data_IF_634036418289
#
_entry.id   IF_634036418289
#
_cell.length_a   1.000
_cell.length_b   1.000
_cell.length_c   1.000
_cell.angle_alpha   90.00
_cell.angle_beta   90.00
_cell.angle_gamma   90.00
#
_symmetry.space_group_name_H-M   'P 1'
#
loop_
_entity.id
_entity.type
_entity.pdbx_description
1 polymer ?
#
# COMPACT_ATOMS: atom_id res chain seq x y z
N UNK A 1 -2.88 3.24 -23.48
CA UNK A 1 -2.34 3.99 -24.04
C UNK A 1 -0.85 4.46 -23.02
N UNK A 2 -1.38 4.94 -22.09
CA UNK A 2 -0.24 5.69 -20.52
C UNK A 2 0.47 4.14 -20.31
N UNK A 3 -0.17 3.24 -20.02
CA UNK A 3 0.31 1.91 -19.83
C UNK A 3 1.30 1.26 -20.45
N UNK A 4 1.32 1.14 -21.42
CA UNK A 4 2.37 0.62 -22.13
C UNK A 4 3.59 1.56 -22.50
N UNK A 5 3.55 3.30 -22.77
CA UNK A 5 4.35 3.60 -23.23
C UNK A 5 5.32 4.16 -22.05
N UNK A 6 4.71 3.85 -20.30
CA UNK A 6 5.32 4.18 -19.24
C UNK A 6 6.50 2.41 -19.69
N UNK A 7 5.83 1.55 -20.11
CA UNK A 7 6.13 0.26 -20.25
C UNK A 7 7.77 0.49 -20.88
N UNK A 8 7.23 0.71 -22.07
CA UNK A 8 8.34 1.08 -23.37
C UNK A 8 9.56 2.13 -22.71
N UNK A 9 9.13 3.21 -21.63
CA UNK A 9 10.60 3.64 -20.78
C UNK A 9 11.20 3.04 -20.16
N UNK A 10 10.66 2.14 -18.98
CA UNK A 10 10.91 1.63 -18.48
C UNK A 10 11.86 0.56 -19.20
N UNK A 11 11.50 0.11 -20.20
CA UNK A 11 12.73 -1.28 -20.72
C UNK A 11 14.12 -0.39 -21.42
N UNK A 12 13.30 0.77 -22.22
CA UNK A 12 14.61 1.75 -23.18
C UNK A 12 15.50 1.99 -21.79
N UNK A 13 15.37 2.84 -20.78
CA UNK A 13 16.16 3.05 -19.23
C UNK A 13 16.79 1.50 -18.91
N UNK A 14 16.33 0.60 -18.92
CA UNK A 14 17.59 -0.63 -18.67
C UNK A 14 18.28 -1.08 -19.58
N UNK A 15 18.03 -1.20 -20.77
CA UNK A 15 18.74 -1.06 -22.20
C UNK A 15 19.45 -0.34 -21.84
N UNK A 16 19.11 1.12 -21.48
CA UNK A 16 20.42 2.17 -22.07
C UNK A 16 21.42 2.38 -20.72
N UNK A 17 20.75 2.40 -19.48
CA UNK A 17 21.61 2.63 -18.31
C UNK A 17 21.64 1.49 -17.35
N UNK A 18 21.24 0.05 -17.45
CA UNK A 18 22.08 -1.07 -16.74
C UNK A 18 22.24 -2.48 -17.36
N UNK A 19 23.54 -2.64 -17.73
CA UNK A 19 24.04 -3.64 -19.07
C UNK A 19 23.52 -4.71 -18.57
N UNK A 20 23.81 -5.06 -16.86
CA UNK A 20 23.78 -6.25 -16.08
C UNK A 20 22.44 -6.55 -15.84
N UNK A 21 21.51 -5.81 -15.90
CA UNK A 21 19.83 -5.95 -15.43
C UNK A 21 18.97 -6.60 -16.68
N UNK A 22 18.35 -7.32 -16.22
CA UNK A 22 17.62 -7.97 -16.90
C UNK A 22 15.87 -7.72 -16.13
N UNK A 23 15.35 -6.57 -17.05
CA UNK A 23 14.10 -6.22 -16.84
C UNK A 23 12.90 -6.88 -16.69
N UNK A 24 11.89 -6.57 -15.83
CA UNK A 24 10.75 -7.64 -15.85
C UNK A 24 10.14 -7.49 -17.35
N UNK A 25 9.09 -8.56 -17.49
CA UNK A 25 8.93 -8.92 -18.67
C UNK A 25 7.56 -7.84 -18.92
N UNK A 26 6.79 -7.99 -19.94
CA UNK A 26 5.60 -6.32 -20.53
C UNK A 26 4.61 -6.90 -19.64
N UNK A 27 4.30 -8.04 -19.41
CA UNK A 27 2.89 -8.88 -18.98
C UNK A 27 3.22 -8.53 -17.10
N UNK A 28 4.45 -8.47 -16.74
CA UNK A 28 5.08 -8.20 -15.65
C UNK A 28 4.58 -6.88 -14.98
N UNK A 29 5.38 -6.30 -16.14
CA UNK A 29 5.46 -4.97 -15.82
C UNK A 29 3.79 -3.80 -15.62
N UNK A 30 2.94 -4.63 -16.67
CA UNK A 30 1.55 -4.17 -17.28
C UNK A 30 0.99 -4.62 -15.84
N UNK A 31 0.98 -5.99 -15.08
CA UNK A 31 0.32 -6.04 -14.26
C UNK A 31 0.60 -5.25 -12.75
N UNK A 32 1.87 -5.65 -12.58
CA UNK A 32 2.30 -4.14 -11.68
C UNK A 32 1.59 -2.91 -11.71
N UNK A 33 1.91 -1.88 -12.86
CA UNK A 33 1.10 -0.62 -13.49
C UNK A 33 -0.24 -0.53 -12.60
N UNK A 34 -0.61 -2.13 -13.29
CA UNK A 34 -2.59 -2.24 -13.16
C UNK A 34 -2.41 -2.64 -11.95
N UNK A 35 -2.05 -2.96 -10.59
CA UNK A 35 -2.37 -3.54 -9.00
C UNK A 35 -2.44 -1.88 -8.90
N UNK A 36 -0.63 -1.35 -8.56
CA UNK A 36 -0.75 -0.09 -8.63
C UNK A 36 -0.57 0.89 -9.02
N UNK A 37 -2.07 0.93 -9.71
CA UNK A 37 -2.72 2.19 -10.52
C UNK A 37 -2.90 2.93 -9.60
N UNK A 38 -2.15 4.11 -9.57
CA UNK A 38 -2.13 5.44 -9.16
C UNK A 38 -3.93 5.64 -9.14
N UNK A 39 -4.75 5.57 -8.23
CA UNK A 39 -5.86 5.92 -7.93
C UNK A 39 -5.80 7.71 -8.37
N UNK A 40 -6.77 8.02 -9.45
CA UNK A 40 -6.56 9.21 -9.69
C UNK A 40 -7.66 9.87 -8.57
N UNK A 41 -6.82 9.90 -7.41
CA UNK A 41 -7.73 10.63 -6.51
C UNK A 41 -7.13 12.35 -6.88
N UNK A 42 -8.02 13.02 -6.97
CA UNK A 42 -7.76 14.74 -6.65
C UNK A 42 -7.59 14.67 -5.56
N UNK A 43 -6.36 15.43 -4.92
CA UNK A 43 -5.69 15.84 -3.58
C UNK A 43 -6.98 16.29 -2.69
N UNK A 44 -7.48 14.93 -2.22
CA UNK A 44 -8.76 14.78 -1.31
C UNK A 44 -8.78 14.28 -0.16
N UNK A 45 -7.19 13.34 0.12
CA UNK A 45 -7.58 11.89 0.61
C UNK A 45 -5.96 11.82 1.11
N UNK A 46 -5.67 12.38 2.08
CA UNK A 46 -4.13 12.31 2.80
C UNK A 46 -4.18 11.15 3.81
N UNK A 47 -3.43 10.74 4.59
CA UNK A 47 -3.03 10.14 5.86
C UNK A 47 -4.35 10.40 6.82
N UNK A 48 -4.51 12.00 6.62
CA UNK A 48 -5.07 12.57 7.51
C UNK A 48 -6.52 12.42 7.57
N UNK A 49 -7.63 12.39 6.13
CA UNK A 49 -8.59 12.23 6.17
C UNK A 49 -8.97 10.24 6.71
N UNK A 50 -7.88 9.79 5.90
CA UNK A 50 -7.93 8.37 6.83
C UNK A 50 -8.48 8.34 8.12
N UNK A 51 -7.78 8.82 8.76
CA UNK A 51 -7.34 9.55 9.98
C UNK A 51 -8.78 9.75 10.59
N UNK A 52 -9.23 10.85 10.13
CA UNK A 52 -10.54 11.80 10.08
C UNK A 52 -12.04 10.85 9.95
N UNK A 53 -12.02 10.48 9.09
CA UNK A 53 -12.87 9.11 8.67
C UNK A 53 -13.10 8.27 9.72
N UNK A 54 -11.66 7.86 10.20
CA UNK A 54 -11.90 7.33 11.10
C UNK A 54 -12.37 7.52 12.53
N UNK A 55 -11.93 8.65 12.66
CA UNK A 55 -12.26 9.56 14.11
C UNK A 55 -13.64 9.69 14.03
N UNK A 56 -14.60 9.84 13.12
CA UNK A 56 -15.74 10.36 13.06
C UNK A 56 -17.01 9.33 13.65
N UNK A 57 -16.27 7.99 13.41
CA UNK A 57 -16.94 6.71 13.59
C UNK A 57 -16.73 5.85 14.72
N UNK A 58 -15.80 5.76 15.82
CA UNK A 58 -15.54 4.90 16.79
C UNK A 58 -15.16 5.21 17.98
N UNK A 59 -15.12 4.49 18.91
CA UNK A 59 -14.88 3.34 19.85
C UNK A 59 -13.80 3.55 20.71
N UNK A 60 -13.15 3.34 21.80
CA UNK A 60 -11.74 3.23 22.14
C UNK A 60 -11.15 2.35 21.23
N UNK A 61 -11.44 0.90 20.85
CA UNK A 61 -10.77 0.11 20.76
C UNK A 61 -10.34 0.96 19.10
N UNK A 62 -10.91 1.48 17.99
CA UNK A 62 -10.41 1.95 17.24
C UNK A 62 -9.82 2.99 16.95
N UNK A 63 -10.01 3.90 18.00
CA UNK A 63 -8.88 4.54 18.09
C UNK A 63 -7.65 4.42 19.09
N UNK A 64 -6.95 3.04 19.35
CA UNK A 64 -6.02 2.46 19.70
C UNK A 64 -5.44 1.68 18.36
N UNK A 65 -6.13 1.40 17.30
CA UNK A 65 -6.08 0.70 16.17
C UNK A 65 -5.57 2.06 15.08
N UNK A 66 -5.91 3.14 15.26
CA UNK A 66 -5.19 4.33 14.62
C UNK A 66 -4.05 4.59 15.11
N UNK A 67 -3.43 4.65 16.14
CA UNK A 67 -2.95 5.32 16.94
C UNK A 67 -1.29 4.46 16.64
N UNK A 68 -1.71 2.80 16.89
CA UNK A 68 -1.03 1.77 16.94
C UNK A 68 -0.50 1.71 15.28
N UNK A 69 -1.26 1.94 14.13
CA UNK A 69 -0.83 2.04 12.37
C UNK A 69 0.04 3.69 12.40
N UNK A 70 -0.37 4.63 12.91
CA UNK A 70 0.29 5.84 12.91
C UNK A 70 2.15 6.09 13.53
N UNK A 71 1.88 4.74 14.53
CA UNK A 71 3.16 4.72 15.36
C UNK A 71 4.00 3.19 15.20
N UNK A 72 3.45 2.34 16.31
CA UNK A 72 4.32 1.16 16.26
C UNK A 72 4.47 0.29 15.01
N UNK A 73 2.93 0.09 14.35
CA UNK A 73 3.68 -0.55 13.16
C UNK A 73 4.10 -0.46 12.20
N UNK A 74 4.85 0.73 12.40
CA UNK A 74 5.48 1.16 11.26
C UNK A 74 7.34 0.66 11.56
N UNK A 75 7.18 0.31 12.82
CA UNK A 75 9.29 -0.22 13.75
C UNK A 75 9.16 -1.38 13.46
N UNK A 76 7.77 -2.10 13.60
CA UNK A 76 7.32 -3.85 13.79
C UNK A 76 7.40 -4.81 12.66
N UNK A 77 8.06 -3.74 11.42
CA UNK A 77 7.52 -4.39 9.84
C UNK A 77 8.82 -4.21 9.61
N UNK A 78 9.20 -5.60 9.01
CA UNK A 78 10.66 -6.35 8.77
C UNK A 78 10.67 -6.91 7.38
N UNK A 79 11.41 -7.35 7.05
CA UNK A 79 11.89 -8.39 6.05
C UNK A 79 12.11 -9.81 6.80
N UNK A 80 11.85 -10.00 7.80
CA UNK A 80 11.97 -11.22 8.93
C UNK A 80 11.26 -11.09 9.82
N UNK A 81 9.70 -12.26 9.74
CA UNK A 81 9.23 -11.46 10.67
C UNK A 81 8.24 -13.14 10.89
N UNK A 82 8.46 -14.05 11.86
CA UNK A 82 7.37 -14.97 11.88
C UNK A 82 6.24 -14.59 11.93
N UNK A 83 5.56 -12.98 12.19
CA UNK A 83 4.32 -12.79 12.20
C UNK A 83 3.88 -12.44 10.71
N UNK A 84 2.86 -12.46 10.54
CA UNK A 84 2.32 -12.42 9.04
C UNK A 84 2.27 -10.67 8.65
N UNK A 85 1.63 -10.31 9.55
CA UNK A 85 1.68 -8.56 9.67
C UNK A 85 2.61 -7.95 9.47
N UNK A 86 3.80 -8.26 10.09
CA UNK A 86 5.18 -7.63 10.22
C UNK A 86 5.70 -7.97 9.20
N UNK A 87 6.01 -9.11 8.52
CA UNK A 87 6.52 -9.97 7.34
C UNK A 87 6.35 -9.19 5.96
N UNK A 88 6.88 -8.00 5.94
CA UNK A 88 7.04 -7.13 4.84
C UNK A 88 6.48 -7.36 3.39
N UNK A 89 7.12 -9.10 3.09
CA UNK A 89 7.51 -9.67 1.55
C UNK A 89 6.43 -10.23 1.80
N UNK A 90 6.14 -10.93 2.67
CA UNK A 90 4.63 -12.10 2.50
C UNK A 90 3.24 -11.43 2.93
N UNK A 91 3.27 -10.22 3.29
CA UNK A 91 2.30 -9.12 3.24
C UNK A 91 1.85 -8.40 1.88
N UNK A 92 2.35 -8.68 1.34
CA UNK A 92 2.64 -8.01 0.10
C UNK A 92 2.83 -8.82 -0.80
N UNK A 93 2.77 -10.13 -0.79
CA UNK A 93 2.58 -11.43 -1.80
C UNK A 93 1.16 -11.16 -1.96
N UNK A 94 1.14 -11.67 -3.43
CA UNK A 94 -0.57 -11.56 -4.20
C UNK A 94 -0.19 -13.28 -4.74
N UNK A 95 -0.84 -14.24 -4.17
CA UNK A 95 -0.72 -15.86 -4.38
C UNK A 95 -1.64 -16.12 -5.82
N UNK A 96 -2.10 -15.07 -6.21
CA UNK A 96 -3.02 -15.24 -7.53
C UNK A 96 -2.16 -15.07 -8.16
N UNK A 97 -1.28 -14.54 -8.71
CA UNK A 97 -0.28 -13.80 -8.83
C UNK A 97 1.13 -13.99 -9.06
N UNK A 98 1.47 -15.26 -9.96
CA UNK A 98 3.05 -15.79 -9.18
C UNK A 98 4.20 -14.62 -9.68
N UNK A 99 3.63 -13.37 -10.38
CA UNK A 99 5.01 -12.56 -10.44
C UNK A 99 4.93 -11.94 -9.04
N UNK A 100 3.62 -12.06 -8.79
CA UNK A 100 3.93 -11.08 -7.26
C UNK A 100 3.90 -11.89 -6.19
N UNK A 101 3.57 -13.35 -6.05
CA UNK A 101 3.53 -14.51 -5.54
C UNK A 101 5.21 -14.67 -5.10
N UNK A 102 5.48 -14.57 -3.37
CA UNK A 102 6.07 -15.63 -2.78
C UNK A 102 6.51 -16.45 -1.79
N UNK A 103 7.05 -17.22 -2.33
CA UNK A 103 7.10 -18.77 -1.08
C UNK A 103 7.72 -18.23 0.57
N UNK A 104 7.95 -18.48 1.49
CA UNK A 104 8.53 -18.43 2.69
C UNK A 104 8.68 -20.16 3.18
N UNK A 105 9.93 -19.89 3.43
CA UNK A 105 10.92 -21.11 4.40
C UNK A 105 10.90 -21.55 5.58
N UNK A 106 10.02 -20.60 6.23
CA UNK A 106 9.42 -20.40 7.45
C UNK A 106 8.03 -20.62 8.11
N UNK A 107 7.36 -20.90 8.73
CA UNK A 107 6.33 -20.95 9.37
C UNK A 107 5.86 -19.64 10.33
N UNK A 108 4.45 -19.16 9.82
CA UNK A 108 3.91 -18.02 10.81
C UNK A 108 2.73 -18.47 12.03
N UNK A 109 3.89 -18.78 13.15
CA UNK A 109 2.84 -19.52 13.58
C UNK A 109 2.69 -17.90 14.87
N UNK A 110 3.44 -17.11 14.72
CA UNK A 110 3.33 -15.67 16.13
C UNK A 110 1.94 -15.18 15.76
N UNK A 111 1.37 -14.62 16.64
CA UNK A 111 0.71 -13.15 16.21
C UNK A 111 0.35 -12.05 17.23
N UNK A 112 0.36 -10.99 16.62
CA UNK A 112 0.56 -9.64 17.00
C UNK A 112 -0.68 -9.22 17.80
N UNK A 113 -0.37 -9.17 19.22
CA UNK A 113 -1.99 -8.52 20.20
C UNK A 113 -2.90 -7.01 19.68
N UNK A 114 -1.68 -6.10 19.22
CA UNK A 114 -2.30 -5.38 18.27
C UNK A 114 -2.62 -5.15 17.08
N UNK A 115 -2.33 -6.16 16.44
CA UNK A 115 -3.08 -6.48 14.66
C UNK A 115 -3.99 -7.10 15.07
N UNK A 116 -4.15 -7.98 15.92
CA UNK A 116 -5.58 -8.24 16.55
C UNK A 116 -6.46 -8.23 16.79
N UNK A 117 -6.35 -6.55 17.68
CA UNK A 117 -7.08 -5.69 17.92
C UNK A 117 -7.40 -4.64 17.21
N UNK A 118 -6.76 -4.57 16.23
CA UNK A 118 -7.32 -3.95 15.08
C UNK A 118 -8.36 -4.97 13.66
N UNK A 119 -8.33 -5.65 13.41
CA UNK A 119 -9.22 -6.73 13.09
C UNK A 119 -9.83 -7.67 13.77
N UNK A 120 -9.93 -7.81 14.82
CA UNK A 120 -10.99 -8.15 15.63
C UNK A 120 -12.42 -7.52 15.55
N UNK A 121 -12.22 -6.56 16.24
CA UNK A 121 -13.46 -5.49 16.00
C UNK A 121 -14.45 -5.73 14.45
N UNK A 122 -13.46 -5.42 13.47
CA UNK A 122 -14.09 -5.25 12.07
C UNK A 122 -14.93 -6.59 12.45
N UNK A 123 -14.02 -8.20 11.96
CA UNK A 123 -14.24 -9.18 11.84
C UNK A 123 -15.98 -9.54 12.76
N UNK A 124 -15.80 -9.29 14.18
CA UNK A 124 -17.39 -9.34 14.67
C UNK A 124 -18.12 -8.85 14.32
N UNK A 125 -17.72 -6.73 14.06
CA UNK A 125 -18.99 -6.09 13.10
C UNK A 125 -19.45 -6.83 12.12
N UNK A 126 -18.55 -7.14 11.24
CA UNK A 126 -18.84 -8.13 9.72
C UNK A 126 -19.61 -9.12 10.24
N UNK A 127 -19.51 -10.30 11.19
CA UNK A 127 -20.68 -11.05 11.79
C UNK A 127 -21.52 -10.82 11.99
N UNK A 128 -21.55 -9.91 12.96
CA UNK A 128 -23.03 -9.28 13.53
C UNK A 128 -23.89 -8.96 12.19
N UNK A 129 -23.04 -8.14 11.53
CA UNK A 129 -23.54 -8.09 10.09
C UNK A 129 -24.19 -9.10 9.21
N UNK A 130 -23.43 -10.10 8.98
CA UNK A 130 -24.16 -11.46 8.07
C UNK A 130 -25.10 -12.20 8.99
N UNK A 131 -25.18 -12.49 10.36
CA UNK A 131 -26.27 -12.86 11.41
C UNK A 131 -27.61 -11.97 11.53
N UNK A 132 -27.31 -10.63 11.62
CA UNK A 132 -28.35 -9.75 11.36
C UNK A 132 -29.59 -10.03 10.79
N UNK A 133 -30.79 -10.20 11.36
CA UNK A 133 -32.03 -10.07 10.11
C UNK A 133 -31.85 -9.09 9.32
N UNK A 134 -32.28 -9.55 7.97
CA UNK A 134 -31.67 -8.47 7.05
C UNK A 134 -33.45 -7.65 6.24
N UNK A 135 -33.45 -6.37 7.06
CA UNK A 135 -34.64 -5.91 7.18
C UNK A 135 -34.14 -4.45 6.17
N UNK A 136 -35.06 -4.30 5.14
CA UNK A 136 -34.98 -3.14 4.32
C UNK A 136 -33.83 -2.59 3.44
N UNK A 137 -33.70 -1.76 2.54
CA UNK A 137 -32.38 -0.77 2.33
C UNK A 137 -31.39 0.08 3.19
N UNK A 138 -31.79 0.25 4.43
CA UNK A 138 -30.87 0.61 5.59
C UNK A 138 -30.21 -0.24 5.75
N UNK A 139 -29.81 -1.54 5.87
CA UNK A 139 -29.06 -3.16 5.99
C UNK A 139 -28.75 -2.62 4.91
N UNK A 140 -28.63 -2.24 3.64
CA UNK A 140 -27.67 -1.89 2.51
C UNK A 140 -26.98 -1.14 2.63
N UNK A 141 -27.54 -0.26 3.46
CA UNK A 141 -26.87 1.13 3.25
C UNK A 141 -25.78 1.14 4.37
N UNK A 142 -25.97 0.12 5.56
CA UNK A 142 -25.26 0.29 6.81
C UNK A 142 -23.96 -0.62 6.51
N UNK A 143 -24.71 -1.88 5.40
CA UNK A 143 -23.24 -3.20 4.88
C UNK A 143 -22.17 -2.68 4.38
N UNK A 144 -23.09 -1.89 3.31
CA UNK A 144 -22.06 -1.04 2.30
C UNK A 144 -20.95 -0.04 2.85
N UNK A 145 -21.51 0.77 3.97
CA UNK A 145 -20.52 1.67 4.39
C UNK A 145 -19.60 0.93 5.36
N UNK A 146 -20.10 0.20 6.28
CA UNK A 146 -19.04 -0.57 6.67
C UNK A 146 -17.79 -1.20 6.33
N UNK A 147 -18.60 -1.97 4.80
CA UNK A 147 -17.34 -2.71 4.24
C UNK A 147 -16.54 -1.06 3.44
N UNK A 148 -16.73 0.12 3.35
CA UNK A 148 -16.47 1.10 2.97
C UNK A 148 -15.19 1.49 3.57
N UNK A 149 -15.89 1.33 5.20
CA UNK A 149 -14.25 1.65 6.26
C UNK A 149 -13.79 1.16 6.30
N UNK A 150 -14.00 -0.76 6.35
CA UNK A 150 -13.24 -1.27 6.59
C UNK A 150 -11.95 -1.46 5.48
N UNK A 151 -12.67 -1.41 4.11
CA UNK A 151 -11.51 -1.29 3.17
C UNK A 151 -10.85 -0.30 2.93
N UNK A 152 -11.14 0.98 3.52
CA UNK A 152 -10.27 2.57 4.22
C UNK A 152 -9.18 2.07 5.00
N UNK A 153 -9.60 1.19 6.03
CA UNK A 153 -8.45 0.97 7.16
C UNK A 153 -7.57 -0.20 6.22
N UNK A 154 -7.86 -1.09 5.37
CA UNK A 154 -7.04 -1.92 4.98
C UNK A 154 -6.06 -1.43 4.13
N UNK A 155 -7.00 -0.66 3.08
CA UNK A 155 -6.02 0.22 2.36
C UNK A 155 -4.59 0.92 2.73
N UNK A 156 -5.55 1.73 4.21
CA UNK A 156 -3.96 2.43 5.03
C UNK A 156 -3.08 1.67 4.92
N UNK A 157 -3.42 0.53 5.74
CA UNK A 157 -2.28 -0.70 6.38
C UNK A 157 -1.49 -0.95 5.06
N UNK A 158 -2.00 -1.28 4.25
CA UNK A 158 -1.47 -1.82 2.59
C UNK A 158 -0.24 -1.02 2.19
N UNK A 159 -0.98 0.74 2.43
CA UNK A 159 -0.16 1.97 2.13
C UNK A 159 1.21 1.48 3.08
N UNK A 160 1.08 1.21 4.81
CA UNK A 160 2.18 1.80 5.03
C UNK A 160 3.36 0.84 4.89
N UNK A 161 2.75 -0.70 4.49
CA UNK A 161 3.72 -1.55 4.31
C UNK A 161 4.40 -1.50 2.96
N UNK A 162 3.84 -0.68 2.20
CA UNK A 162 4.38 -0.15 0.69
C UNK A 162 5.62 1.04 1.11
N UNK A 163 4.78 1.71 1.62
CA UNK A 163 6.22 2.57 2.36
C UNK A 163 7.58 2.05 3.23
N UNK A 164 7.16 1.20 3.49
CA UNK A 164 8.19 0.66 4.93
C UNK A 164 9.11 -0.24 3.34
N UNK A 165 8.46 -0.68 3.12
CA UNK A 165 9.30 -2.21 1.90
C UNK A 165 10.16 -0.88 0.82
N UNK A 166 9.44 0.23 0.34
CA UNK A 166 10.17 0.84 -0.13
C UNK A 166 11.47 1.76 0.27
N UNK A 167 11.40 1.88 1.71
CA UNK A 167 12.29 2.82 2.68
C UNK A 167 13.42 1.72 2.73
N UNK A 168 12.89 0.29 2.89
CA UNK A 168 13.75 -0.40 3.67
C UNK A 168 14.75 -0.90 2.43
N UNK A 169 13.90 -0.66 1.18
CA UNK A 169 14.90 -0.96 -0.30
C UNK A 169 15.94 0.07 -0.53
N UNK A 170 15.35 1.36 -0.52
CA UNK A 170 16.13 2.70 -0.21
C UNK A 170 17.30 2.61 0.25
N UNK A 171 17.04 2.16 1.51
CA UNK A 171 18.38 2.01 2.88
C UNK A 171 19.81 0.67 2.16
N UNK A 172 18.41 -0.10 1.66
CA UNK A 172 19.82 -1.23 1.72
C UNK A 172 20.31 -1.08 0.26
N UNK A 173 20.05 0.16 -0.85
CA UNK A 173 20.90 0.72 -2.02
C UNK A 173 21.72 1.64 -1.26
N UNK A 174 21.51 2.61 -0.54
CA UNK A 174 22.62 3.19 0.10
C UNK A 174 23.53 2.75 0.87
N UNK A 175 23.27 1.50 1.85
CA UNK A 175 24.26 0.79 2.16
C UNK A 175 25.42 -0.06 1.40
N UNK A 176 25.24 -0.16 0.22
CA UNK A 176 25.74 -0.60 -1.08
C UNK A 176 26.72 0.11 -2.07
N UNK A 177 25.94 1.30 -2.00
CA UNK A 177 26.66 2.70 -2.81
C UNK A 177 28.18 2.69 -2.82
N UNK A 178 28.93 2.28 -4.19
CA UNK A 178 30.13 2.59 -3.95
C UNK A 178 30.65 4.44 -4.09
N UNK A 179 31.72 4.52 -3.77
CA UNK A 179 32.25 6.11 -3.75
C UNK A 179 31.50 7.14 -5.03
N UNK A 180 31.72 6.24 -6.71
CA UNK A 180 31.68 6.99 -7.28
C UNK A 180 30.44 6.13 -8.03
N UNK A 181 29.47 6.05 -7.33
CA UNK A 181 28.02 5.84 -7.77
C UNK A 181 27.00 6.91 -6.86
N UNK A 182 25.55 7.35 -7.83
CA UNK A 182 24.56 7.98 -7.16
C UNK A 182 23.81 7.12 -7.32
N UNK A 183 22.85 7.07 -5.71
CA UNK A 183 21.35 7.12 -5.86
C UNK A 183 20.43 7.88 -6.41
N UNK A 184 19.82 7.56 -7.62
CA UNK A 184 18.71 8.44 -8.35
C UNK A 184 17.59 8.12 -7.77
N UNK A 185 16.44 8.73 -6.85
CA UNK A 185 14.95 8.45 -6.88
C UNK A 185 14.30 8.72 -8.27
N UNK A 186 13.65 8.18 -8.61
CA UNK A 186 12.87 8.46 -9.88
C UNK A 186 11.18 8.21 -9.59
N UNK A 187 10.73 8.97 -9.18
CA UNK A 187 9.19 8.95 -8.70
C UNK A 187 8.36 9.41 -9.97
N UNK A 188 8.31 7.81 -10.65
CA UNK A 188 7.41 7.71 -11.79
C UNK A 188 5.71 8.28 -11.54
N UNK A 189 5.58 8.11 -10.77
CA UNK A 189 4.10 8.22 -9.77
C UNK A 189 3.84 9.96 -10.02
N UNK A 190 4.51 10.58 -9.63
CA UNK A 190 4.69 12.10 -9.63
C UNK A 190 4.87 12.53 -11.23
N UNK A 191 5.54 12.22 -11.54
CA UNK A 191 5.60 12.70 -13.51
C UNK A 191 4.67 12.34 -14.17
N UNK A 192 3.89 11.34 -13.63
CA UNK A 192 2.51 10.50 -14.30
C UNK A 192 1.11 11.28 -14.32
N UNK A 193 1.16 11.31 -12.92
CA UNK A 193 -0.29 11.82 -12.24
C UNK A 193 -0.82 13.14 -12.77
N UNK A 194 0.30 14.21 -12.91
CA UNK A 194 0.03 15.56 -13.13
C UNK A 194 -0.32 15.31 -14.84
N UNK A 195 0.23 14.43 -15.63
CA UNK A 195 0.06 14.13 -16.80
C UNK A 195 -1.55 13.38 -17.33
N UNK A 196 -1.86 12.73 -16.67
CA UNK A 196 -3.45 11.49 -16.87
C UNK A 196 -4.18 12.55 -16.21
N UNK A 197 -4.31 13.39 -14.80
CA UNK A 197 -5.24 14.66 -14.91
C UNK A 197 -5.56 15.44 -14.98
N UNK A 198 -4.40 15.97 -16.28
CA UNK A 198 -4.23 17.53 -16.70
C UNK A 198 -3.56 18.53 -15.95
N UNK A 199 -3.41 17.90 -14.38
CA UNK A 199 -2.78 19.11 -13.41
C UNK A 199 -1.39 19.67 -13.92
N UNK A 200 -0.95 21.04 -14.02
CA UNK A 200 0.01 21.62 -14.33
C UNK A 200 0.90 20.98 -13.49
N UNK A 201 2.39 20.78 -13.55
CA UNK A 201 3.36 19.98 -12.97
C UNK A 201 4.15 21.47 -11.25
N UNK A 202 3.54 22.48 -11.62
CA UNK A 202 3.79 23.28 -10.96
C UNK A 202 2.59 23.73 -9.79
N UNK A 203 1.31 23.20 -10.34
CA UNK A 203 0.00 22.83 -9.55
C UNK A 203 0.48 21.64 -8.14
N UNK A 204 0.95 20.74 -9.00
CA UNK A 204 0.92 19.29 -8.26
C UNK A 204 2.04 19.70 -6.89
N UNK A 205 3.84 20.22 -7.56
CA UNK A 205 4.71 20.47 -7.21
C UNK A 205 4.50 21.22 -5.64
N UNK A 206 4.38 20.80 -4.59
CA UNK A 206 3.99 21.66 -3.37
C UNK A 206 2.62 21.67 -2.07
N UNK A 207 1.99 20.45 -3.16
CA UNK A 207 0.97 19.86 -2.18
C UNK A 207 1.64 19.28 -1.08
N UNK A 208 0.97 19.95 0.11
CA UNK A 208 1.68 19.40 1.36
C UNK A 208 0.92 17.92 1.83
N UNK A 209 2.03 17.01 2.21
CA UNK A 209 1.68 15.79 2.55
C UNK A 209 1.74 14.60 1.48
N UNK A 210 2.77 15.25 -0.01
CA UNK A 210 3.02 14.30 -1.27
C UNK A 210 4.70 14.05 -1.05
N UNK A 211 5.49 14.51 -0.23
CA UNK A 211 7.21 15.15 -0.19
C UNK A 211 7.36 13.55 1.28
#
# INVERSE_FOLDING_TARGET
MVVTRVIDQYLVYCKEMCSDFEPLGRGSLGTILETCKASTRKSLQGIDYFAAAADEAFDENLKRARFYLKSDYKVRVSKSSSIVDHYCIYALSDPKKTDFAQECEHEHDDFCNECSNLTSPLNKVEQMLKEAEKDDELWDRTAKKFQSFRQSIEAWKTYLLRSINQDLCRENLLDKLANNEIYTNLDWTMKFLPVKSREHQSEFFGKRDIS
#
